data_IF_415334805767
#
_entry.id   IF_415334805767
#
_cell.length_a   1.000
_cell.length_b   1.000
_cell.length_c   1.000
_cell.angle_alpha   90.00
_cell.angle_beta   90.00
_cell.angle_gamma   90.00
#
_symmetry.space_group_name_H-M   'P 1'
#
loop_
_entity.id
_entity.type
_entity.pdbx_description
1 polymer ?
#
# COMPACT_ATOMS: atom_id res chain seq x y z
N UNK A 1 -19.53 -15.15 -22.83
CA UNK A 1 -18.63 -13.44 -23.80
C UNK A 1 -16.92 -14.07 -22.82
N UNK A 2 -16.42 -13.97 -23.56
CA UNK A 2 -14.43 -14.00 -23.31
C UNK A 2 -14.54 -12.57 -22.92
N UNK A 3 -14.10 -12.13 -21.82
CA UNK A 3 -13.93 -10.96 -21.53
C UNK A 3 -12.68 -10.85 -21.66
N UNK A 4 -11.97 -10.13 -23.46
CA UNK A 4 -10.39 -10.22 -23.57
C UNK A 4 -10.15 -9.23 -22.82
N UNK A 5 -9.08 -9.88 -21.94
CA UNK A 5 -8.27 -8.79 -20.13
C UNK A 5 -7.25 -8.29 -21.82
N UNK A 6 -7.12 -6.57 -21.31
CA UNK A 6 -5.98 -5.91 -22.16
C UNK A 6 -5.09 -6.01 -21.52
N UNK A 7 -3.96 -5.75 -21.68
CA UNK A 7 -2.12 -5.90 -21.75
C UNK A 7 -2.16 -4.92 -20.22
N UNK A 8 -2.85 -3.93 -19.61
CA UNK A 8 -2.97 -3.27 -18.32
C UNK A 8 -3.79 -3.80 -17.67
N UNK A 9 -4.78 -4.41 -17.60
CA UNK A 9 -5.72 -5.29 -17.12
C UNK A 9 -4.85 -6.71 -16.21
N UNK A 10 -4.16 -7.59 -17.59
CA UNK A 10 -3.31 -8.36 -17.10
C UNK A 10 -1.85 -7.60 -16.59
N UNK A 11 -1.18 -6.85 -16.04
CA UNK A 11 -0.06 -5.96 -15.35
C UNK A 11 -0.57 -5.43 -14.05
N UNK A 12 -1.71 -4.98 -13.96
CA UNK A 12 -2.16 -4.79 -12.35
C UNK A 12 -2.55 -6.17 -12.12
N UNK A 13 -3.36 -7.34 -12.81
CA UNK A 13 -3.87 -8.20 -11.82
C UNK A 13 -2.46 -9.00 -11.36
N UNK A 14 -1.34 -9.26 -12.35
CA UNK A 14 0.16 -9.98 -11.98
C UNK A 14 0.81 -9.20 -11.16
N UNK A 15 0.57 -7.91 -11.54
CA UNK A 15 1.57 -7.53 -9.87
C UNK A 15 0.89 -6.78 -8.69
N UNK A 16 -0.41 -7.28 -8.83
CA UNK A 16 -1.13 -7.01 -6.98
C UNK A 16 -1.26 -8.62 -6.64
N UNK A 17 -1.32 -9.68 -7.47
CA UNK A 17 -1.21 -10.89 -7.30
C UNK A 17 0.32 -11.20 -6.13
N UNK A 18 1.28 -10.10 -7.28
CA UNK A 18 2.63 -10.82 -6.79
C UNK A 18 3.06 -10.14 -5.10
N UNK A 19 2.26 -8.61 -5.55
CA UNK A 19 2.72 -8.05 -4.14
C UNK A 19 1.86 -8.94 -2.70
N UNK A 20 0.87 -9.30 -3.28
CA UNK A 20 0.00 -10.13 -1.80
C UNK A 20 0.56 -11.26 -1.33
N UNK A 21 1.47 -12.16 -2.14
CA UNK A 21 2.17 -13.06 -2.26
C UNK A 21 3.36 -12.62 -0.84
N UNK A 22 4.01 -11.52 -1.73
CA UNK A 22 4.89 -11.02 -1.01
C UNK A 22 4.98 -10.47 0.64
N UNK A 23 3.92 -10.08 0.76
CA UNK A 23 3.20 -8.96 1.49
C UNK A 23 2.64 -10.20 2.95
N UNK A 24 2.28 -11.62 2.22
CA UNK A 24 1.78 -12.86 3.15
C UNK A 24 3.11 -13.27 3.82
N UNK A 25 4.31 -13.14 3.22
CA UNK A 25 5.70 -13.61 3.34
C UNK A 25 6.27 -12.73 4.34
N UNK A 26 6.06 -11.24 4.45
CA UNK A 26 6.66 -10.22 5.13
C UNK A 26 5.48 -10.61 6.64
N UNK A 27 4.29 -10.49 6.23
CA UNK A 27 4.13 -10.93 7.58
C UNK A 27 4.05 -11.95 8.57
N UNK A 28 4.38 -13.58 7.77
CA UNK A 28 4.60 -14.33 8.51
C UNK A 28 5.79 -14.16 9.11
N UNK A 29 6.53 -13.76 8.43
CA UNK A 29 8.49 -13.29 9.42
C UNK A 29 8.16 -12.42 10.21
N UNK A 30 7.60 -10.83 10.25
CA UNK A 30 7.35 -10.49 11.17
C UNK A 30 6.88 -11.25 12.25
N UNK A 31 5.62 -12.01 12.48
CA UNK A 31 5.28 -12.49 13.37
C UNK A 31 5.91 -13.48 13.73
N UNK A 32 6.53 -14.32 13.14
CA UNK A 32 7.66 -15.54 13.61
C UNK A 32 8.53 -14.37 14.53
N UNK A 33 9.15 -13.61 14.42
CA UNK A 33 10.02 -13.13 15.17
C UNK A 33 9.33 -12.11 16.28
N UNK A 34 7.77 -11.36 15.96
CA UNK A 34 7.31 -11.02 16.95
C UNK A 34 6.60 -12.33 18.26
N UNK A 35 6.16 -13.55 18.09
CA UNK A 35 6.19 -14.49 19.13
C UNK A 35 7.59 -14.86 19.69
N UNK A 36 9.11 -14.53 18.78
CA UNK A 36 9.89 -14.54 19.98
C UNK A 36 10.69 -13.76 20.69
N UNK A 37 10.40 -12.13 20.31
CA UNK A 37 10.71 -11.13 21.02
C UNK A 37 9.48 -10.91 21.73
N UNK A 38 8.64 -10.84 21.60
CA UNK A 38 7.12 -10.17 21.87
C UNK A 38 7.01 -8.42 22.02
N UNK A 39 7.89 -7.90 20.85
CA UNK A 39 8.25 -7.00 20.73
C UNK A 39 6.68 -6.07 19.58
N UNK A 40 5.55 -5.30 20.52
CA UNK A 40 4.61 -4.56 20.21
C UNK A 40 4.71 -4.28 18.79
N UNK A 41 5.60 -3.33 18.75
CA UNK A 41 5.74 -2.96 17.19
C UNK A 41 5.68 -3.47 16.09
N UNK A 42 6.62 -4.71 16.34
CA UNK A 42 6.57 -5.69 15.45
C UNK A 42 5.16 -6.72 14.65
N UNK A 43 4.03 -6.15 15.74
CA UNK A 43 3.16 -6.40 16.05
C UNK A 43 2.10 -5.77 15.13
N UNK A 44 1.90 -4.03 15.67
CA UNK A 44 1.51 -3.22 14.86
C UNK A 44 1.74 -3.70 13.00
N UNK A 45 3.50 -3.97 12.61
CA UNK A 45 3.89 -3.57 11.50
C UNK A 45 3.69 -4.93 10.76
N UNK A 46 3.68 -5.42 11.40
CA UNK A 46 2.79 -7.10 10.16
C UNK A 46 1.08 -6.78 10.22
N UNK A 47 0.63 -6.20 11.21
CA UNK A 47 -0.86 -5.58 10.84
C UNK A 47 -1.06 -4.61 9.69
N UNK A 48 0.29 -3.41 10.18
CA UNK A 48 0.25 -2.95 8.13
C UNK A 48 0.23 -3.08 7.36
N UNK A 49 1.17 -4.69 7.37
CA UNK A 49 1.18 -5.42 6.15
C UNK A 49 0.10 -6.25 5.59
N UNK A 50 -0.97 -6.33 6.76
CA UNK A 50 -1.86 -7.41 6.65
C UNK A 50 -2.91 -7.03 5.95
N UNK A 51 -2.85 -4.91 6.17
CA UNK A 51 -4.24 -3.98 5.28
C UNK A 51 -3.39 -3.85 4.32
N UNK A 52 -2.06 -3.85 3.71
CA UNK A 52 -1.78 -3.45 2.44
C UNK A 52 -1.93 -4.72 1.90
N UNK A 53 -1.87 -6.15 2.38
CA UNK A 53 -2.33 -7.22 1.06
C UNK A 53 -3.93 -7.22 1.30
N UNK A 54 -4.72 -7.03 2.09
CA UNK A 54 -6.25 -6.72 1.88
C UNK A 54 -6.46 -5.60 0.45
N UNK A 55 -5.87 -4.53 0.91
CA UNK A 55 -5.72 -3.51 0.02
C UNK A 55 -5.31 -4.03 -1.94
N UNK A 56 -4.65 -4.54 -1.50
CA UNK A 56 -4.44 -5.73 -2.97
C UNK A 56 -5.33 -6.70 -3.68
N UNK A 57 -6.48 -7.36 -2.65
CA UNK A 57 -7.71 -7.82 -3.26
C UNK A 57 -8.28 -6.64 -3.13
N UNK A 58 -8.43 -5.77 -2.33
CA UNK A 58 -9.64 -4.88 -3.60
C UNK A 58 -8.86 -4.32 -4.53
N UNK A 59 -7.94 -4.19 -4.85
CA UNK A 59 -7.08 -3.74 -6.43
C UNK A 59 -7.40 -4.37 -7.30
N UNK A 60 -7.64 -6.21 -7.00
CA UNK A 60 -7.78 -6.95 -7.91
C UNK A 60 -9.75 -6.98 -8.04
N UNK A 61 -10.24 -7.02 -6.98
CA UNK A 61 -11.49 -6.58 -7.30
C UNK A 61 -12.18 -5.58 -7.79
N UNK A 62 -11.32 -4.60 -7.52
CA UNK A 62 -11.74 -3.35 -8.51
C UNK A 62 -11.44 -3.54 -10.28
N UNK A 63 -10.72 -4.25 -10.64
CA UNK A 63 -10.27 -4.46 -12.11
C UNK A 63 -11.27 -5.91 -12.49
N UNK A 64 -11.29 -6.51 -11.98
CA UNK A 64 -12.35 -7.95 -12.42
C UNK A 64 -13.70 -7.52 -12.32
N UNK A 65 -14.39 -6.85 -11.66
CA UNK A 65 -15.64 -6.85 -11.41
C UNK A 65 -16.37 -5.89 -12.24
N UNK A 66 -17.19 -5.97 -13.50
CA UNK A 66 -18.12 -5.47 -14.15
C UNK A 66 -18.90 -4.29 -14.08
N UNK A 67 -19.67 -4.16 -12.82
CA UNK A 67 -20.15 -3.59 -12.33
C UNK A 67 -19.40 -1.92 -11.69
N UNK A 68 -19.30 -0.97 -12.63
CA UNK A 68 -18.87 0.28 -12.52
C UNK A 68 -19.29 1.15 -10.78
N UNK A 69 -20.33 0.38 -10.36
CA UNK A 69 -20.63 0.77 -9.02
C UNK A 69 -19.46 -0.07 -7.72
N UNK A 70 -19.43 -1.23 -8.01
CA UNK A 70 -18.88 -2.41 -7.17
C UNK A 70 -17.17 -1.59 -7.41
N UNK A 71 -16.78 -1.57 -8.54
CA UNK A 71 -15.57 -1.42 -8.91
C UNK A 71 -15.00 0.01 -8.33
N UNK A 72 -16.02 0.73 -8.48
CA UNK A 72 -15.33 2.22 -7.63
C UNK A 72 -15.49 2.11 -6.26
N UNK A 73 -15.95 0.90 -5.13
CA UNK A 73 -16.16 0.86 -3.93
C UNK A 73 -15.12 0.14 -3.58
N UNK A 74 -14.63 -0.42 -4.50
CA UNK A 74 -13.22 -1.63 -4.47
C UNK A 74 -12.09 -0.76 -4.24
N UNK A 75 -12.16 0.25 -5.01
CA UNK A 75 -11.21 1.73 -5.41
C UNK A 75 -10.73 1.70 -4.70
N UNK A 76 -12.14 2.71 -4.09
CA UNK A 76 -12.14 3.54 -2.96
C UNK A 76 -11.65 2.47 -1.37
N UNK A 77 -11.75 1.76 -1.49
CA UNK A 77 -11.68 0.60 -0.12
C UNK A 77 -10.27 0.57 -0.12
N UNK A 78 -9.63 0.06 -1.94
CA UNK A 78 -8.04 0.30 -1.35
C UNK A 78 -7.24 1.08 -0.74
N UNK A 79 -7.31 2.02 -1.26
CA UNK A 79 -7.21 3.69 -0.42
C UNK A 79 -7.26 3.84 0.37
N UNK A 80 -8.29 3.16 1.73
CA UNK A 80 -8.75 3.62 2.78
C UNK A 80 -8.22 2.50 3.37
N UNK A 81 -8.24 0.85 3.01
CA UNK A 81 -7.21 0.20 3.57
C UNK A 81 -5.35 0.36 3.81
N UNK A 82 -5.17 1.45 2.83
CA UNK A 82 -3.60 1.89 2.83
C UNK A 82 -3.56 2.41 3.75
N UNK A 83 -4.22 3.41 4.05
CA UNK A 83 -4.36 5.07 4.78
C UNK A 83 -3.95 4.01 6.13
N UNK A 84 -4.84 3.12 6.73
CA UNK A 84 -4.86 2.62 7.96
C UNK A 84 -4.02 1.61 8.04
N UNK A 85 -3.19 1.16 6.60
CA UNK A 85 -1.89 0.88 6.91
C UNK A 85 -0.80 1.32 7.09
N UNK A 86 -0.46 2.39 6.57
CA UNK A 86 0.28 3.78 6.81
C UNK A 86 0.09 4.40 8.05
N UNK A 87 -0.92 4.45 8.77
CA UNK A 87 -1.51 4.72 10.41
C UNK A 87 -0.31 3.70 10.94
N UNK A 88 -0.57 2.33 10.85
CA UNK A 88 -0.33 1.18 12.01
C UNK A 88 1.05 1.53 11.29
N UNK A 89 2.03 2.04 10.46
CA UNK A 89 2.83 1.90 10.39
C UNK A 89 3.77 2.59 11.16
N UNK A 90 3.11 3.94 10.87
CA UNK A 90 3.20 5.22 12.16
C UNK A 90 3.55 5.23 13.58
N UNK A 91 2.20 4.62 14.15
CA UNK A 91 2.42 3.76 15.31
C UNK A 91 3.29 2.97 16.07
N UNK A 92 3.61 2.15 14.84
CA UNK A 92 4.81 1.08 15.22
C UNK A 92 6.32 1.75 15.37
N UNK A 93 6.68 2.93 14.71
CA UNK A 93 7.67 3.33 14.95
C UNK A 93 7.83 4.88 16.23
N UNK A 94 6.38 4.88 16.28
CA UNK A 94 6.20 6.18 17.40
C UNK A 94 6.32 5.22 18.93
N UNK A 95 5.78 4.09 19.01
CA UNK A 95 5.80 3.27 20.12
C UNK A 95 7.22 2.64 20.44
N UNK A 96 8.44 2.90 19.47
CA UNK A 96 9.83 2.25 19.63
C UNK A 96 10.49 3.66 20.29
N UNK A 97 9.93 4.82 19.30
CA UNK A 97 10.67 5.74 19.39
C UNK A 97 10.33 6.62 20.71
N UNK A 98 9.25 6.78 21.21
CA UNK A 98 8.40 7.65 22.32
C UNK A 98 7.81 8.68 21.80
N UNK A 99 7.62 9.03 20.42
CA UNK A 99 7.54 10.48 19.98
C UNK A 99 6.44 10.90 19.90
N UNK A 100 5.66 11.86 20.64
CA UNK A 100 4.23 12.64 20.43
C UNK A 100 3.87 13.22 19.14
N UNK A 101 2.83 12.26 18.52
CA UNK A 101 2.46 13.01 17.04
C UNK A 101 0.91 12.89 17.12
N UNK A 102 0.34 14.49 17.00
CA UNK A 102 -0.96 14.99 16.74
C UNK A 102 -1.36 14.73 15.52
N UNK A 103 -2.26 14.01 15.78
CA UNK A 103 -2.91 13.15 14.41
C UNK A 103 -4.10 14.69 14.25
N UNK A 104 -3.47 14.98 12.74
CA UNK A 104 -4.71 16.13 12.43
C UNK A 104 -5.98 15.09 11.93
N UNK A 105 -6.90 15.19 12.37
CA UNK A 105 -8.53 14.77 12.21
C UNK A 105 -8.35 15.43 10.39
N UNK A 106 -8.05 14.91 9.83
CA UNK A 106 -8.56 15.08 8.11
C UNK A 106 -9.43 14.59 7.87
N UNK A 107 -10.83 15.35 7.36
CA UNK A 107 -11.73 14.51 7.00
C UNK A 107 -11.52 14.95 5.38
N UNK A 108 -10.30 14.04 4.81
CA UNK A 108 -10.07 13.85 3.31
C UNK A 108 -10.40 12.82 2.45
N UNK A 109 -10.40 13.29 1.33
CA UNK A 109 -10.47 11.82 0.01
C UNK A 109 -9.00 11.17 0.64
N UNK A 110 -9.71 9.47 0.79
CA UNK A 110 -8.59 8.26 1.04
C UNK A 110 -7.10 8.22 0.70
N UNK A 111 -6.90 8.89 -1.03
CA UNK A 111 -5.93 8.92 -1.26
C UNK A 111 -5.01 9.60 -0.61
N UNK A 112 -5.80 10.99 -0.65
CA UNK A 112 -5.15 12.34 0.17
C UNK A 112 -4.19 12.13 1.30
N UNK A 113 -5.31 11.16 2.43
CA UNK A 113 -5.06 11.21 3.71
C UNK A 113 -3.86 9.71 3.42
N UNK A 114 -3.70 8.94 2.66
CA UNK A 114 -2.59 7.80 2.38
C UNK A 114 -1.89 8.31 1.95
N UNK A 115 -1.66 9.56 1.34
CA UNK A 115 -0.46 10.49 0.60
C UNK A 115 0.23 11.48 2.20
N UNK A 116 -0.62 11.61 2.74
CA UNK A 116 -0.05 12.34 4.18
C UNK A 116 0.90 10.91 4.90
N UNK A 117 -0.08 10.29 5.43
CA UNK A 117 0.24 9.32 6.14
C UNK A 117 1.43 8.67 5.78
N UNK A 118 1.84 7.99 4.52
CA UNK A 118 3.04 7.70 3.86
C UNK A 118 3.97 8.46 3.91
N UNK A 119 3.93 9.91 3.74
CA UNK A 119 5.27 11.11 3.81
C UNK A 119 5.40 11.56 5.05
N UNK A 120 4.54 10.89 6.09
CA UNK A 120 4.58 11.09 7.81
C UNK A 120 5.70 9.64 8.18
N UNK A 121 4.88 8.37 7.63
CA UNK A 121 5.81 7.47 7.60
C UNK A 121 7.42 7.34 7.33
N UNK A 122 7.18 8.15 5.97
CA UNK A 122 8.76 7.98 5.38
C UNK A 122 9.67 9.07 6.30
N UNK A 123 8.86 9.93 6.87
CA UNK A 123 10.23 11.06 8.13
C UNK A 123 10.98 10.10 8.59
N UNK A 124 9.19 9.51 9.60
CA UNK A 124 9.82 9.39 11.07
C UNK A 124 10.75 7.49 10.47
N UNK A 125 10.86 7.24 9.26
CA UNK A 125 12.00 6.04 9.12
C UNK A 125 13.08 6.09 9.04
N UNK A 126 13.85 5.36 9.81
CA UNK A 126 15.36 5.79 9.87
C UNK A 126 16.17 4.50 8.43
N UNK A 127 15.12 3.71 7.98
CA UNK A 127 16.06 2.97 6.88
C UNK A 127 15.54 3.80 5.97
N UNK A 128 17.01 4.17 5.01
CA UNK A 128 17.01 4.83 3.72
C UNK A 128 16.05 4.14 2.60
N UNK A 129 15.90 2.84 2.70
CA UNK A 129 15.14 2.10 1.24
C UNK A 129 13.34 1.91 2.05
N UNK A 130 13.59 1.88 3.02
CA UNK A 130 12.08 2.23 3.66
C UNK A 130 11.01 3.48 3.62
N UNK A 131 12.03 4.42 3.83
CA UNK A 131 11.88 6.13 3.14
C UNK A 131 11.74 6.25 1.89
N UNK A 132 12.62 5.66 1.28
CA UNK A 132 12.24 6.16 -0.72
C UNK A 132 11.10 5.13 -0.49
N UNK A 133 10.62 3.74 -0.48
CA UNK A 133 9.10 3.67 -0.63
C UNK A 133 8.18 4.19 -0.58
N UNK A 134 8.20 4.46 0.47
CA UNK A 134 7.08 5.25 1.65
C UNK A 134 6.75 6.64 1.23
N UNK A 135 8.13 7.42 0.39
CA UNK A 135 8.04 8.53 -0.65
C UNK A 135 7.47 8.34 -1.76
N UNK A 136 7.80 7.08 -2.18
CA UNK A 136 7.28 7.10 -4.17
C UNK A 136 5.72 6.59 -3.42
N UNK A 137 5.32 5.73 -2.44
CA UNK A 137 3.78 5.74 -2.32
C UNK A 137 3.10 6.87 -1.74
N UNK A 138 3.55 7.89 -1.26
CA UNK A 138 3.00 9.20 -1.15
C UNK A 138 2.67 9.76 -2.35
N UNK A 139 4.06 9.84 -3.17
CA UNK A 139 3.56 10.37 -4.54
C UNK A 139 2.77 9.43 -5.62
N UNK A 140 2.65 8.25 -5.55
CA UNK A 140 1.40 7.43 -6.16
C UNK A 140 0.24 7.58 -5.55
N UNK A 141 -0.22 7.80 -4.00
CA UNK A 141 -1.44 8.18 -3.22
C UNK A 141 -1.83 10.22 -4.33
N UNK A 142 -0.96 10.73 -4.03
CA UNK A 142 -0.94 11.88 -4.66
C UNK A 142 -1.10 12.03 -6.48
N UNK A 143 -0.94 11.08 -6.91
CA UNK A 143 -1.04 10.73 -8.24
C UNK A 143 -2.42 10.13 -8.61
N UNK A 144 -2.83 9.64 -7.44
CA UNK A 144 -4.41 8.65 -7.69
C UNK A 144 -5.55 10.18 -7.26
N UNK A 145 -5.16 10.58 -6.30
CA UNK A 145 -6.21 12.03 -6.01
C UNK A 145 -6.68 12.78 -6.73
N UNK A 146 -5.00 13.28 -8.06
CA UNK A 146 -5.64 13.62 -8.97
C UNK A 146 -5.76 13.73 -9.96
N UNK A 147 -5.85 12.13 -10.51
CA UNK A 147 -6.54 11.35 -11.03
C UNK A 147 -7.79 11.31 -11.24
N UNK A 148 -8.37 11.09 -9.57
CA UNK A 148 -9.45 11.15 -9.52
C UNK A 148 -10.38 12.49 -9.74
N UNK A 149 -9.70 13.82 -9.64
CA UNK A 149 -10.71 14.45 -10.23
C UNK A 149 -10.37 15.09 -11.71
N UNK A 150 -9.53 14.18 -12.45
CA UNK A 150 -9.77 14.85 -14.04
C UNK A 150 -10.21 12.94 -14.09
N UNK A 151 -10.99 12.33 -13.98
CA UNK A 151 -11.93 11.01 -14.17
C UNK A 151 -12.62 11.60 -15.33
N UNK A 152 -13.26 12.81 -15.46
CA UNK A 152 -14.10 12.88 -16.76
C UNK A 152 -13.04 13.39 -18.24
N UNK A 153 -12.01 13.47 -18.21
CA UNK A 153 -11.27 13.36 -18.90
C UNK A 153 -10.28 11.75 -18.88
N UNK A 154 -10.20 11.79 -20.34
CA UNK A 154 -9.60 10.06 -20.57
C UNK A 154 -7.97 9.99 -20.11
N UNK A 155 -7.34 11.42 -19.95
CA UNK A 155 -5.98 11.53 -19.42
C UNK A 155 -6.24 11.24 -17.97
N UNK A 156 -7.37 11.08 -16.80
CA UNK A 156 -7.71 10.81 -15.51
C UNK A 156 -7.94 9.31 -15.27
N UNK A 157 -8.18 8.13 -16.33
CA UNK A 157 -8.14 6.93 -16.20
C UNK A 157 -7.06 6.43 -16.74
N UNK A 158 -5.66 7.16 -17.86
CA UNK A 158 -4.35 6.73 -18.05
C UNK A 158 -3.66 7.20 -16.75
N UNK A 159 -3.77 7.88 -15.97
CA UNK A 159 -2.93 8.77 -14.64
C UNK A 159 -3.35 7.76 -13.71
N UNK A 160 -4.29 7.05 -13.48
CA UNK A 160 -4.73 6.17 -12.22
C UNK A 160 -4.07 5.19 -12.82
N UNK A 161 -4.33 4.89 -14.10
CA UNK A 161 -3.83 3.24 -14.33
C UNK A 161 -1.99 2.99 -14.01
N UNK A 162 -1.50 4.23 -14.55
CA UNK A 162 -0.02 4.51 -14.28
C UNK A 162 0.38 4.31 -12.90
N UNK A 163 -0.42 5.13 -12.39
CA UNK A 163 -0.16 5.25 -11.02
C UNK A 163 -0.40 3.85 -10.13
N UNK A 164 -1.33 2.87 -10.53
CA UNK A 164 -1.46 1.28 -9.99
C UNK A 164 -0.38 0.56 -10.47
N UNK A 165 0.39 0.56 -11.40
CA UNK A 165 1.17 0.02 -12.27
C UNK A 165 2.43 0.33 -11.46
N UNK A 166 3.08 1.55 -10.86
CA UNK A 166 4.04 2.25 -10.94
C UNK A 166 3.82 2.06 -8.88
N UNK A 167 2.42 1.68 -8.16
CA UNK A 167 1.94 1.40 -7.06
C UNK A 167 2.81 -0.35 -6.88
N UNK A 168 2.66 -0.94 -7.72
CA UNK A 168 2.69 -2.36 -7.54
C UNK A 168 4.27 -2.45 -8.02
N UNK A 169 4.43 -2.30 -8.88
CA UNK A 169 6.11 -2.47 -8.64
C UNK A 169 7.00 -1.28 -7.36
N UNK A 170 6.70 -0.48 -7.28
CA UNK A 170 7.33 -0.17 -6.02
C UNK A 170 7.34 -0.76 -4.86
N UNK A 171 5.81 -1.11 -5.04
CA UNK A 171 5.76 -2.35 -3.47
C UNK A 171 6.42 -3.81 -3.87
N UNK A 172 6.52 -4.12 -4.80
CA UNK A 172 7.11 -5.46 -5.77
C UNK A 172 8.69 -5.58 -5.41
N UNK A 173 9.32 -4.16 -5.58
CA UNK A 173 10.88 -3.70 -5.09
C UNK A 173 11.50 -3.95 -3.84
N UNK A 174 10.19 -3.26 -3.10
CA UNK A 174 10.62 -3.24 -1.91
C UNK A 174 10.29 -4.49 -0.98
N UNK A 175 9.18 -5.02 -1.21
CA UNK A 175 8.90 -6.33 -0.77
C UNK A 175 10.11 -7.56 -1.10
N UNK A 176 10.41 -7.39 -1.88
CA UNK A 176 11.97 -8.26 -2.81
C UNK A 176 13.10 -7.79 -2.06
N UNK A 177 13.28 -6.47 -1.99
CA UNK A 177 14.27 -5.96 -1.09
C UNK A 177 14.21 -6.37 0.64
N UNK A 178 12.78 -6.28 1.17
CA UNK A 178 12.80 -6.96 2.43
C UNK A 178 13.28 -8.52 2.41
N UNK A 179 12.54 -9.39 1.72
CA UNK A 179 12.78 -10.53 1.31
C UNK A 179 14.33 -10.74 1.40
N UNK A 180 14.79 -10.31 1.00
CA UNK A 180 16.55 -10.71 0.41
C UNK A 180 17.18 -10.49 1.77
N UNK A 181 16.91 -9.35 2.48
CA UNK A 181 17.79 -8.92 3.84
C UNK A 181 16.98 -9.80 4.73
N UNK A 182 15.97 -10.72 5.15
CA UNK A 182 15.38 -11.76 5.82
C UNK A 182 15.81 -12.54 5.95
N UNK A 183 16.21 -13.32 4.80
CA UNK A 183 16.84 -14.80 4.38
C UNK A 183 18.15 -14.31 4.47
N UNK A 184 18.99 -13.62 4.30
CA UNK A 184 20.33 -12.88 4.73
C UNK A 184 20.96 -13.32 5.77
N UNK A 185 20.03 -13.47 6.87
CA UNK A 185 20.07 -13.55 7.91
C UNK A 185 19.84 -14.57 8.79
N UNK A 186 19.37 -15.92 8.32
CA UNK A 186 18.84 -16.98 8.45
C UNK A 186 20.34 -17.62 7.98
#
# INVERSE_FOLDING_TARGET
MIVMLTPYTVAVLVSSATCLILFCYIIYKLLKVHVKLQAKSLLYLSSSFMLLAISQVFSILSVIVESARLSLTFYTATSSFAAIAFLLMVISVIQEERIALAFPTLMLVPDFLACILAAIASTLCRSRQLKAYLLALSMIHLVRCFSATLMSLDLGALMLASAELVRAFATLLFAAFHVSRVVSRE
#
